data_IF_227316279808
#
_entry.id   IF_227316279808
#
_cell.length_a   1.000
_cell.length_b   1.000
_cell.length_c   1.000
_cell.angle_alpha   90.00
_cell.angle_beta   90.00
_cell.angle_gamma   90.00
#
_symmetry.space_group_name_H-M   'P 1'
#
loop_
_entity.id
_entity.type
_entity.pdbx_description
1 polymer ?
#
# COMPACT_ATOMS: atom_id res chain seq x y z
N UNK A 1 6.62 -16.26 12.85
CA UNK A 1 6.66 -15.56 11.05
C UNK A 1 6.21 -14.08 11.59
N UNK A 2 7.47 -12.78 12.33
CA UNK A 2 6.57 -11.38 12.42
C UNK A 2 6.43 -10.92 10.91
N UNK A 3 5.33 -10.09 11.14
CA UNK A 3 5.38 -8.79 9.72
C UNK A 3 5.94 -7.68 10.21
N UNK A 4 6.70 -7.79 9.65
CA UNK A 4 7.14 -6.36 9.75
C UNK A 4 5.80 -4.92 9.72
N UNK A 5 5.57 -4.66 10.53
CA UNK A 5 4.36 -3.59 10.94
C UNK A 5 4.67 -2.52 11.50
N UNK A 6 4.33 -1.09 10.99
CA UNK A 6 4.67 -0.30 11.58
C UNK A 6 3.15 0.65 11.30
N UNK A 7 3.17 1.71 12.36
CA UNK A 7 1.86 2.70 12.62
C UNK A 7 2.59 4.10 12.64
N UNK A 8 1.49 4.63 11.44
CA UNK A 8 1.96 6.23 11.55
C UNK A 8 0.99 6.47 11.64
N UNK A 9 1.44 8.10 12.71
CA UNK A 9 0.56 9.09 13.12
C UNK A 9 1.43 10.38 12.71
N UNK A 10 0.02 11.03 12.28
CA UNK A 10 -0.01 12.71 11.81
C UNK A 10 1.72 13.12 12.53
N UNK A 11 1.33 13.16 13.96
CA UNK A 11 2.41 13.86 14.95
C UNK A 11 3.35 13.64 15.74
N UNK A 12 1.90 12.73 16.65
CA UNK A 12 2.41 11.67 17.30
C UNK A 12 1.27 10.76 18.41
N UNK A 13 1.65 10.03 19.15
CA UNK A 13 0.57 9.10 20.22
C UNK A 13 -0.32 10.36 21.23
N UNK A 14 0.20 11.02 21.39
CA UNK A 14 -0.02 12.14 22.26
C UNK A 14 -1.05 13.02 21.99
N UNK A 15 -1.06 13.41 20.53
CA UNK A 15 -2.03 14.25 19.73
C UNK A 15 -2.99 13.80 18.96
N UNK A 16 -2.43 12.49 18.18
CA UNK A 16 -3.22 11.63 17.41
C UNK A 16 -3.50 10.37 17.37
N UNK A 17 -4.27 9.64 16.82
CA UNK A 17 -4.51 7.97 16.99
C UNK A 17 -3.80 8.04 15.31
N UNK A 18 -3.15 6.81 15.85
CA UNK A 18 -2.59 6.62 14.66
C UNK A 18 -3.97 5.90 13.41
N UNK A 19 -3.50 6.84 11.95
CA UNK A 19 -4.62 6.38 10.58
C UNK A 19 -3.96 5.20 10.12
N UNK A 20 -2.72 4.81 9.81
CA UNK A 20 -2.31 3.52 8.86
C UNK A 20 -1.85 2.87 9.77
N UNK A 21 -2.00 1.45 9.10
CA UNK A 21 -0.88 0.23 9.43
C UNK A 21 0.14 0.50 8.36
N UNK A 22 0.93 -0.05 8.47
CA UNK A 22 2.36 0.37 7.12
C UNK A 22 3.12 -0.91 7.03
N UNK A 23 2.72 -1.63 5.92
CA UNK A 23 3.76 -2.62 5.32
C UNK A 23 4.79 -2.46 4.53
N UNK A 24 6.29 -2.43 4.52
CA UNK A 24 7.15 -1.62 4.11
C UNK A 24 7.58 -3.31 2.71
N UNK A 25 7.53 -3.00 1.51
CA UNK A 25 7.95 -3.42 0.66
C UNK A 25 9.24 -3.04 -0.25
N UNK A 26 9.76 -3.85 -1.08
CA UNK A 26 11.06 -3.12 -1.90
C UNK A 26 10.27 -3.40 -2.81
N UNK A 27 10.89 -2.57 -3.97
CA UNK A 27 9.83 -2.81 -5.28
C UNK A 27 11.86 -2.42 -6.33
N UNK A 28 11.69 -2.90 -7.92
CA UNK A 28 12.37 -2.71 -8.52
C UNK A 28 11.96 -1.29 -8.96
N UNK A 29 12.38 -0.58 -9.31
CA UNK A 29 11.85 1.17 -9.51
C UNK A 29 10.88 1.06 -11.25
N UNK A 30 11.94 0.28 -11.96
CA UNK A 30 11.71 -0.11 -13.63
C UNK A 30 10.27 -0.84 -13.69
N UNK A 31 10.19 -1.95 -13.67
CA UNK A 31 9.75 -2.89 -13.50
C UNK A 31 8.20 -3.32 -12.53
N UNK A 32 8.54 -2.51 -11.50
CA UNK A 32 8.05 -2.84 -10.10
C UNK A 32 7.50 -4.01 -9.55
N UNK A 33 8.30 -4.76 -9.69
CA UNK A 33 8.34 -6.58 -9.35
C UNK A 33 9.50 -6.39 -7.75
N UNK A 34 8.52 -6.77 -7.16
CA UNK A 34 8.79 -6.78 -5.65
C UNK A 34 9.65 -8.08 -5.06
N UNK A 35 10.81 -7.28 -4.69
CA UNK A 35 11.56 -8.02 -3.93
C UNK A 35 11.45 -9.31 -3.27
N UNK A 36 11.15 -10.29 -2.96
CA UNK A 36 10.51 -11.74 -2.73
C UNK A 36 11.38 -11.94 -1.33
N UNK A 37 12.30 -11.32 -0.76
CA UNK A 37 12.67 -11.33 0.29
C UNK A 37 12.26 -10.30 1.09
N UNK A 38 11.50 -9.04 0.60
CA UNK A 38 10.95 -8.06 1.46
C UNK A 38 9.62 -8.73 1.47
N UNK A 39 9.01 -9.37 0.69
CA UNK A 39 7.62 -10.06 0.98
C UNK A 39 7.48 -11.60 1.80
N UNK A 40 8.40 -11.93 2.22
CA UNK A 40 8.74 -13.35 2.98
C UNK A 40 7.50 -12.98 4.07
N UNK A 41 7.31 -11.87 5.00
CA UNK A 41 6.41 -12.18 6.20
C UNK A 41 4.80 -11.59 5.51
N UNK A 42 4.56 -11.25 4.57
CA UNK A 42 2.73 -11.02 3.99
C UNK A 42 2.79 -12.43 3.26
N UNK A 43 1.85 -13.02 3.80
CA UNK A 43 0.91 -13.96 3.35
C UNK A 43 -0.46 -13.62 3.01
N UNK A 44 -0.68 -13.92 2.29
CA UNK A 44 -2.72 -13.77 2.08
C UNK A 44 -3.28 -14.13 3.56
N UNK A 45 -2.97 -15.25 4.13
CA UNK A 45 -3.62 -15.51 5.64
C UNK A 45 -3.34 -14.52 6.59
N UNK A 46 -1.92 -13.76 6.38
CA UNK A 46 -1.77 -12.80 7.54
C UNK A 46 -2.22 -11.25 6.84
N UNK A 47 -2.18 -11.37 5.75
CA UNK A 47 -2.87 -10.15 5.24
C UNK A 47 -4.29 -9.83 5.35
N UNK A 48 -5.15 -11.17 5.19
CA UNK A 48 -6.53 -10.65 5.87
C UNK A 48 -6.67 -10.37 7.37
N UNK A 49 -6.20 -11.51 8.01
CA UNK A 49 -6.07 -11.24 9.69
C UNK A 49 -5.91 -9.82 10.07
N UNK A 50 -4.63 -9.36 9.29
CA UNK A 50 -4.57 -7.74 9.76
C UNK A 50 -5.44 -6.66 9.09
N UNK A 51 -6.34 -6.65 8.07
CA UNK A 51 -7.51 -6.59 7.49
C UNK A 51 -8.45 -6.41 8.47
N UNK A 52 -9.09 -7.33 8.52
CA UNK A 52 -9.82 -7.42 9.96
C UNK A 52 -9.65 -6.56 11.64
N UNK A 53 -8.46 -6.86 11.90
CA UNK A 53 -7.29 -6.05 12.82
C UNK A 53 -7.60 -4.19 12.57
N UNK A 54 -6.97 -4.00 11.09
CA UNK A 54 -7.48 -3.08 11.06
C UNK A 54 -9.14 -2.16 11.27
N UNK A 55 -9.52 -3.05 10.59
CA UNK A 55 -11.20 -2.42 10.80
C UNK A 55 -11.48 -2.07 11.88
N UNK A 56 -11.25 -3.44 12.82
CA UNK A 56 -11.27 -3.14 14.07
C UNK A 56 -10.63 -2.00 15.11
N UNK A 57 -9.88 -1.55 14.99
CA UNK A 57 -9.30 -0.50 15.33
C UNK A 57 -9.29 1.08 14.57
N UNK A 58 -10.23 0.96 13.40
CA UNK A 58 -10.19 1.90 12.46
C UNK A 58 -9.37 2.56 12.20
N UNK A 59 -8.53 1.30 11.67
CA UNK A 59 -6.72 1.82 10.56
C UNK A 59 -7.31 1.45 9.43
N UNK A 60 -5.97 2.11 8.11
CA UNK A 60 -6.26 1.21 6.60
C UNK A 60 -4.74 0.82 6.46
N UNK A 61 -4.80 -0.30 5.90
CA UNK A 61 -3.30 -0.62 5.56
C UNK A 61 -2.92 0.27 4.60
N UNK A 62 -1.77 0.05 4.28
CA UNK A 62 -0.93 0.87 3.75
C UNK A 62 0.32 0.39 3.31
N UNK A 63 0.45 0.03 1.91
CA UNK A 63 1.66 -0.71 1.28
C UNK A 63 2.95 0.67 1.09
N UNK A 64 3.78 0.88 1.92
CA UNK A 64 4.87 1.44 1.29
C UNK A 64 5.93 0.81 0.33
N UNK A 65 5.88 0.83 -1.13
CA UNK A 65 6.87 0.35 -1.45
C UNK A 65 7.97 1.07 -2.02
N UNK A 66 9.14 0.84 -1.38
CA UNK A 66 10.93 1.31 -1.79
C UNK A 66 10.84 0.97 -2.91
N UNK A 67 11.15 1.92 -3.70
CA UNK A 67 11.22 1.51 -4.95
C UNK A 67 12.45 2.22 -5.44
N UNK A 68 13.51 0.51 -6.02
CA UNK A 68 15.09 0.86 -5.92
C UNK A 68 15.23 0.72 -6.98
N UNK A 69 15.95 2.20 -7.33
CA UNK A 69 16.96 2.62 -8.05
C UNK A 69 17.54 1.35 -9.61
N UNK A 70 17.76 1.26 -10.43
CA UNK A 70 18.34 0.96 -11.18
C UNK A 70 19.88 1.25 -11.15
N UNK A 71 19.80 2.81 -10.75
CA UNK A 71 21.37 3.31 -10.90
C UNK A 71 21.95 2.68 -9.61
N UNK A 72 21.24 2.19 -8.33
CA UNK A 72 22.05 2.30 -7.01
C UNK A 72 22.24 0.62 -7.09
N UNK A 73 23.69 0.65 -6.65
CA UNK A 73 23.77 -0.92 -6.62
C UNK A 73 22.93 -1.61 -5.06
N UNK A 74 22.80 -3.35 -4.96
CA UNK A 74 22.30 -3.56 -4.11
C UNK A 74 23.49 -4.44 -2.91
N UNK A 75 24.65 -3.43 -3.81
CA UNK A 75 25.97 -3.82 -2.45
C UNK A 75 26.06 -2.62 -1.90
N UNK A 76 25.31 -2.55 -0.57
CA UNK A 76 25.05 -1.53 0.34
C UNK A 76 26.39 -0.65 1.08
N UNK A 77 27.57 -2.24 1.28
CA UNK A 77 28.38 -1.79 2.10
C UNK A 77 29.85 -0.70 1.84
N UNK A 78 29.32 -0.05 0.90
CA UNK A 78 30.28 0.71 0.09
C UNK A 78 29.30 2.22 -0.36
N UNK A 79 28.41 2.39 -0.10
CA UNK A 79 27.19 3.24 -0.58
C UNK A 79 27.17 4.67 0.43
N UNK A 80 27.36 5.92 0.20
CA UNK A 80 27.15 7.03 0.81
C UNK A 80 25.68 7.20 1.30
N UNK A 81 25.70 7.89 1.92
CA UNK A 81 23.78 7.93 2.62
C UNK A 81 23.37 9.29 1.32
N UNK A 82 23.49 9.57 0.81
CA UNK A 82 23.20 10.69 -0.10
C UNK A 82 22.58 9.85 -1.28
N UNK A 83 22.43 8.29 -1.88
CA UNK A 83 21.79 7.67 -2.47
C UNK A 83 20.41 7.69 -2.42
N UNK A 84 19.82 7.56 -0.45
CA UNK A 84 19.13 7.67 -0.18
C UNK A 84 17.62 8.85 -1.13
N UNK A 85 18.41 10.05 -1.75
CA UNK A 85 17.76 10.55 -2.52
C UNK A 85 17.02 10.58 -4.20
N UNK A 86 17.85 8.79 -4.05
CA UNK A 86 17.42 8.51 -5.79
C UNK A 86 16.15 7.50 -5.49
N UNK A 87 15.56 7.33 -4.17
CA UNK A 87 14.70 6.73 -3.62
C UNK A 87 13.41 6.71 -4.16
N UNK A 88 12.68 6.43 -4.46
CA UNK A 88 11.05 6.65 -4.45
C UNK A 88 10.36 6.08 -3.24
N UNK A 89 9.19 6.27 -3.08
CA UNK A 89 8.33 5.84 -2.33
C UNK A 89 6.76 5.59 -3.16
N UNK A 90 6.49 4.67 -3.56
CA UNK A 90 5.20 4.54 -3.68
C UNK A 90 4.15 3.90 -3.26
N UNK A 91 3.21 4.56 -2.74
CA UNK A 91 2.01 4.21 -1.84
C UNK A 91 0.67 3.51 -2.57
N UNK A 92 0.33 2.42 -1.71
CA UNK A 92 -0.65 1.55 -2.13
C UNK A 92 -1.56 1.67 -1.03
N UNK A 93 -2.53 2.05 -0.98
CA UNK A 93 -3.67 1.93 0.16
C UNK A 93 -5.17 0.85 0.17
N UNK A 94 -4.88 0.18 1.06
CA UNK A 94 -5.27 -1.15 0.70
C UNK A 94 -6.61 -1.19 1.38
N UNK A 95 -7.95 -0.87 0.38
CA UNK A 95 -9.23 -0.84 0.93
C UNK A 95 -10.40 -1.69 0.24
N UNK A 96 -11.40 -2.78 1.16
CA UNK A 96 -12.20 -2.97 0.42
C UNK A 96 -13.02 -2.73 -0.59
N UNK A 97 -13.36 -2.74 -1.56
CA UNK A 97 -13.95 -2.87 -2.64
C UNK A 97 -15.48 -2.58 -2.49
N UNK A 98 -16.10 -1.24 -2.37
CA UNK A 98 -17.03 -0.38 -1.95
C UNK A 98 -18.33 -0.73 -3.85
N UNK A 99 -19.37 -1.43 -3.89
CA UNK A 99 -20.12 -0.84 -5.21
C UNK A 99 -20.33 0.21 -5.04
N UNK A 100 -21.34 0.57 -4.31
CA UNK A 100 -21.79 2.02 -4.25
C UNK A 100 -20.99 3.06 -4.22
N UNK A 101 -19.62 3.14 -3.90
CA UNK A 101 -18.35 4.17 -3.81
C UNK A 101 -17.83 3.69 -5.81
N UNK A 102 -17.48 2.84 -6.15
CA UNK A 102 -16.71 2.62 -7.39
C UNK A 102 -17.57 1.97 -8.51
N UNK A 103 -18.59 2.04 -8.65
CA UNK A 103 -19.52 1.48 -9.97
C UNK A 103 -19.13 2.72 -10.81
N UNK A 104 -18.58 2.03 -11.90
CA UNK A 104 -18.82 3.06 -13.45
C UNK A 104 -20.26 3.18 -13.66
N UNK A 105 -20.41 4.18 -13.62
CA UNK A 105 -21.78 4.39 -14.02
C UNK A 105 -22.09 4.40 -15.86
N UNK A 106 -22.73 2.85 -15.63
CA UNK A 106 -23.10 2.61 -17.11
C UNK A 106 -24.90 3.30 -17.25
N UNK A 107 -23.95 3.94 -18.71
CA UNK A 107 -25.26 4.77 -19.19
C UNK A 107 -26.19 3.96 -19.29
N UNK A 108 -27.47 4.07 -18.98
CA UNK A 108 -28.93 3.76 -18.92
C UNK A 108 -29.43 4.02 -20.95
N UNK A 109 -28.83 3.25 -21.18
CA UNK A 109 -30.30 3.33 -22.71
C UNK A 109 -30.96 4.03 -22.22
N UNK A 110 -31.50 4.96 -22.14
CA UNK A 110 -32.93 5.50 -22.06
C UNK A 110 -34.30 4.82 -22.94
N UNK A 111 -35.19 4.00 -22.29
CA UNK A 111 -35.75 3.29 -22.96
C UNK A 111 -36.92 4.25 -23.87
N UNK A 112 -36.77 4.55 -24.91
CA UNK A 112 -37.20 4.77 -25.65
C UNK A 112 -38.92 4.74 -25.74
N UNK A 113 -39.48 5.90 -24.75
CA UNK A 113 -41.29 5.92 -24.31
C UNK A 113 -41.94 6.59 -25.85
N UNK A 114 -41.98 5.45 -26.77
CA UNK A 114 -42.91 5.35 -27.93
C UNK A 114 -44.29 5.18 -27.69
N UNK A 115 -45.31 6.56 -27.10
CA UNK A 115 -46.41 6.48 -27.02
C UNK A 115 -47.16 6.26 -28.67
N UNK A 116 -47.77 5.37 -27.73
CA UNK A 116 -48.86 5.07 -28.90
C UNK A 116 -50.44 5.67 -28.21
#
# INVERSE_FOLDING_TARGET
MFVNVLVLYKEGPSFYHASYIVIVEVADADSLILDPASNRSVTWNSLFGLERLSETAAKEILFAQVLWPSSVSQDISTTSPEILSEFTVRELLWRRWNPNQHREDVPTEEEDDDSY
#
